data_IF_542760046459
#
_entry.id   IF_542760046459
#
_cell.length_a   1.000
_cell.length_b   1.000
_cell.length_c   1.000
_cell.angle_alpha   90.00
_cell.angle_beta   90.00
_cell.angle_gamma   90.00
#
_symmetry.space_group_name_H-M   'P 1'
#
loop_
_entity.id
_entity.type
_entity.pdbx_description
1 polymer ?
#
# COMPACT_ATOMS: atom_id res chain seq x y z
N UNK A 1 5.63 3.24 4.63
CA UNK A 1 5.08 4.74 3.88
C UNK A 1 3.34 4.82 3.99
N UNK A 2 2.75 6.00 4.96
CA UNK A 2 1.12 6.12 5.43
C UNK A 2 1.12 6.75 3.97
N UNK A 3 0.01 6.97 3.26
CA UNK A 3 -0.89 6.87 2.15
C UNK A 3 -1.91 7.44 2.25
N UNK A 4 -2.91 8.27 1.49
CA UNK A 4 -4.00 8.11 1.67
C UNK A 4 -4.55 9.58 3.05
N UNK A 5 -3.82 9.96 3.08
CA UNK A 5 -4.06 11.23 3.54
C UNK A 5 -4.78 12.21 3.42
N UNK A 6 -6.24 12.94 3.56
CA UNK A 6 -7.00 13.44 2.88
C UNK A 6 -6.42 15.43 3.58
N UNK A 7 -5.21 15.22 4.26
CA UNK A 7 -4.78 16.68 4.64
C UNK A 7 -3.57 16.82 3.65
N UNK A 8 -3.34 15.95 3.01
CA UNK A 8 -2.01 15.99 1.92
C UNK A 8 -2.41 16.26 0.55
N UNK A 9 -1.77 17.32 0.16
CA UNK A 9 -2.34 18.00 -1.38
C UNK A 9 -1.15 17.25 -2.04
N UNK A 10 -1.70 17.83 -3.56
CA UNK A 10 -1.11 17.24 -4.63
C UNK A 10 0.03 17.48 -4.61
N UNK A 11 1.03 18.98 -4.36
CA UNK A 11 1.96 18.93 -4.13
C UNK A 11 2.79 18.27 -2.93
N UNK A 12 2.36 18.07 -1.80
CA UNK A 12 2.68 16.91 -1.03
C UNK A 12 3.43 15.46 -1.38
N UNK A 13 2.33 15.23 -2.45
CA UNK A 13 2.27 14.04 -3.10
C UNK A 13 3.55 13.81 -4.04
N UNK A 14 3.33 15.00 -4.51
CA UNK A 14 4.86 15.15 -5.66
C UNK A 14 6.04 15.56 -5.23
N UNK A 15 6.37 16.19 -4.37
CA UNK A 15 7.36 15.76 -3.59
C UNK A 15 7.98 14.91 -2.55
N UNK A 16 6.59 14.21 -2.03
CA UNK A 16 7.04 12.55 -1.67
C UNK A 16 7.62 11.63 -2.96
N UNK A 17 7.31 11.44 -3.88
CA UNK A 17 7.37 10.64 -5.03
C UNK A 17 9.15 11.16 -5.29
N UNK A 18 9.15 12.95 -5.21
CA UNK A 18 10.39 13.11 -6.03
C UNK A 18 11.37 12.36 -4.66
N UNK A 19 11.42 12.72 -3.32
CA UNK A 19 12.06 12.47 -2.26
C UNK A 19 12.51 11.18 -1.79
N UNK A 20 11.39 9.79 -2.12
CA UNK A 20 11.71 8.20 -2.39
C UNK A 20 12.46 8.11 -3.56
N UNK A 21 12.20 9.13 -4.87
CA UNK A 21 13.34 8.75 -6.09
C UNK A 21 14.72 8.99 -6.27
N UNK A 22 15.25 9.65 -4.66
CA UNK A 22 16.44 10.07 -4.44
C UNK A 22 17.39 8.92 -3.76
N UNK A 23 16.36 8.57 -3.03
CA UNK A 23 16.98 6.86 -2.55
C UNK A 23 17.55 6.34 -2.97
N UNK A 24 19.20 5.50 -2.59
CA UNK A 24 19.66 4.46 -2.96
C UNK A 24 19.08 3.63 -3.24
N UNK A 25 18.76 2.99 -4.40
CA UNK A 25 18.00 1.66 -5.36
C UNK A 25 19.19 0.06 -4.79
N UNK A 26 18.44 -0.56 -4.61
CA UNK A 26 16.68 -1.15 -4.28
C UNK A 26 16.84 -0.82 -3.01
N UNK A 27 15.76 -0.68 -2.90
CA UNK A 27 14.77 -0.91 -1.64
C UNK A 27 13.24 -1.26 -2.32
N UNK A 28 12.19 -1.68 -1.03
CA UNK A 28 11.26 -1.80 -1.26
C UNK A 28 9.85 -0.85 -0.38
N UNK A 29 9.06 -0.61 -0.66
CA UNK A 29 8.16 0.15 -0.21
C UNK A 29 6.65 -0.78 0.35
N UNK A 30 6.69 -0.63 1.37
CA UNK A 30 5.50 -1.24 2.43
C UNK A 30 4.60 0.36 2.57
N UNK A 31 3.28 0.08 1.43
CA UNK A 31 2.86 1.39 1.66
C UNK A 31 1.66 0.92 2.21
N UNK A 32 0.61 2.13 3.25
CA UNK A 32 -0.20 1.87 4.05
C UNK A 32 -1.54 2.79 4.29
N UNK A 33 -2.77 2.22 4.30
CA UNK A 33 -3.67 3.51 3.98
C UNK A 33 -3.61 4.50 5.41
N UNK A 34 -4.04 5.29 5.61
CA UNK A 34 -4.10 6.58 6.81
C UNK A 34 -5.47 5.95 7.51
N UNK A 35 -5.55 5.03 8.66
CA UNK A 35 -6.51 4.45 9.75
C UNK A 35 -6.83 5.44 10.59
N UNK A 36 -7.83 6.25 10.88
CA UNK A 36 -8.17 6.72 11.72
C UNK A 36 -8.96 6.32 13.08
N UNK A 37 -7.85 5.92 13.93
CA UNK A 37 -8.09 5.41 15.69
C UNK A 37 -8.69 6.18 16.51
N UNK A 38 -9.70 5.51 16.74
CA UNK A 38 -11.08 6.08 17.81
C UNK A 38 -9.91 6.46 19.06
N UNK A 39 -10.00 7.92 19.81
CA UNK A 39 -9.44 8.39 20.70
C UNK A 39 -8.17 8.94 20.45
N UNK A 40 -7.71 9.03 18.99
CA UNK A 40 -6.77 9.35 18.92
C UNK A 40 -6.90 11.17 18.48
N UNK A 41 -6.11 12.30 18.51
CA UNK A 41 -5.91 13.40 18.37
C UNK A 41 -6.06 13.38 17.18
N UNK A 42 -5.43 12.60 15.88
CA UNK A 42 -5.85 12.83 14.52
C UNK A 42 -7.26 12.94 13.88
N UNK A 43 -8.09 11.46 14.74
CA UNK A 43 -9.39 11.51 14.44
C UNK A 43 -10.25 12.43 15.47
N UNK A 44 -10.07 12.91 15.82
CA UNK A 44 -10.56 14.21 16.93
C UNK A 44 -10.90 15.11 16.20
N UNK A 45 -9.37 15.49 15.27
CA UNK A 45 -9.94 16.28 14.57
C UNK A 45 -9.50 16.01 13.15
N UNK A 46 -9.91 15.12 12.74
CA UNK A 46 -10.81 14.78 11.55
C UNK A 46 -12.20 14.79 11.40
N UNK A 47 -12.96 14.22 12.34
CA UNK A 47 -14.36 14.63 12.89
C UNK A 47 -14.75 15.82 12.88
N UNK A 48 -13.87 16.69 13.82
CA UNK A 48 -14.42 18.45 13.82
C UNK A 48 -14.38 18.80 12.84
N UNK A 49 -13.31 18.64 11.44
CA UNK A 49 -12.98 19.07 9.89
C UNK A 49 -14.44 18.04 9.00
N UNK A 50 -15.05 17.62 9.61
CA UNK A 50 -15.76 16.65 9.05
C UNK A 50 -15.23 15.80 7.89
N UNK A 51 -13.88 15.88 7.92
CA UNK A 51 -13.17 14.81 6.68
C UNK A 51 -13.87 13.19 7.12
N UNK A 52 -13.69 12.81 8.08
CA UNK A 52 -14.54 11.08 8.33
C UNK A 52 -15.29 11.47 9.03
N UNK A 53 -16.45 9.75 9.15
CA UNK A 53 -17.08 9.88 10.20
C UNK A 53 -17.03 8.83 11.13
N UNK A 54 -16.95 8.71 12.11
CA UNK A 54 -16.74 7.87 13.35
C UNK A 54 -16.45 6.55 13.26
N UNK A 55 -16.72 5.86 12.40
CA UNK A 55 -16.63 4.66 11.99
C UNK A 55 -15.20 4.55 11.02
N UNK A 56 -14.80 5.68 10.54
CA UNK A 56 -13.43 5.84 9.79
C UNK A 56 -12.60 4.63 9.88
N UNK A 57 -12.11 4.54 10.92
CA UNK A 57 -11.25 3.12 11.50
C UNK A 57 -11.29 1.78 10.69
N UNK A 58 -12.84 1.25 10.30
CA UNK A 58 -13.56 0.46 10.02
C UNK A 58 -13.16 -0.10 8.35
N UNK A 59 -13.97 1.20 7.78
CA UNK A 59 -13.61 1.01 6.40
C UNK A 59 -12.19 1.39 5.69
N UNK A 60 -11.07 2.56 6.62
CA UNK A 60 -10.16 3.38 6.16
C UNK A 60 -8.77 1.85 6.39
N UNK A 61 -9.08 0.42 6.67
CA UNK A 61 -8.22 -0.36 6.60
C UNK A 61 -6.56 -0.53 6.15
N UNK A 62 -5.71 -0.25 7.08
CA UNK A 62 -4.49 -0.30 6.58
C UNK A 62 -3.44 -0.89 5.57
N UNK A 63 -3.79 -2.10 5.02
CA UNK A 63 -4.10 -2.90 4.33
C UNK A 63 -4.34 -2.34 2.33
N UNK A 64 -6.55 -1.52 2.42
CA UNK A 64 -6.61 -1.51 1.44
C UNK A 64 -6.41 0.21 0.43
N UNK A 65 -5.19 0.03 0.74
CA UNK A 65 -4.66 1.09 -0.44
C UNK A 65 -5.47 1.45 -1.40
N UNK A 66 -5.81 3.19 -1.63
CA UNK A 66 -6.32 3.65 -2.80
C UNK A 66 -5.50 3.47 -4.32
N UNK A 67 -6.55 2.97 -5.46
CA UNK A 67 -5.65 2.94 -6.69
C UNK A 67 -5.64 3.98 -7.33
N UNK A 68 -4.86 5.10 -6.61
CA UNK A 68 -4.72 6.52 -7.06
C UNK A 68 -3.80 6.67 -7.90
N UNK A 69 -3.50 7.22 -8.91
CA UNK A 69 -2.57 7.88 -9.94
C UNK A 69 -0.63 7.67 -8.96
N UNK A 70 -0.93 8.63 -7.81
CA UNK A 70 0.22 9.18 -7.07
C UNK A 70 0.26 7.93 -6.33
N UNK A 71 -0.29 7.04 -5.67
CA UNK A 71 0.05 5.90 -4.94
C UNK A 71 0.58 4.65 -5.93
N UNK A 72 -0.41 4.53 -6.76
CA UNK A 72 0.50 3.51 -8.33
C UNK A 72 2.07 3.91 -8.74
N UNK A 73 2.16 5.26 -8.64
CA UNK A 73 3.39 6.07 -8.95
C UNK A 73 4.22 5.54 -7.67
N UNK A 74 4.29 6.23 -6.65
CA UNK A 74 4.47 5.82 -5.33
C UNK A 74 5.52 4.36 -4.92
N UNK A 75 4.30 3.50 -5.32
CA UNK A 75 4.69 2.51 -5.44
C UNK A 75 6.08 1.25 -6.10
N UNK A 76 5.90 1.89 -7.22
CA UNK A 76 6.46 1.49 -8.74
C UNK A 76 7.89 2.43 -8.49
N UNK A 77 7.87 3.75 -7.78
CA UNK A 77 9.01 4.08 -7.66
C UNK A 77 10.29 3.48 -7.23
N UNK A 78 10.73 3.02 -6.32
CA UNK A 78 11.78 2.02 -6.09
C UNK A 78 12.53 1.23 -7.29
N UNK A 79 11.54 1.00 -8.38
CA UNK A 79 11.98 0.26 -9.57
C UNK A 79 11.95 0.60 -10.93
N UNK A 80 11.73 1.56 -11.06
CA UNK A 80 11.89 2.38 -12.35
C UNK A 80 13.02 3.95 -11.96
N UNK A 81 13.91 4.33 -13.11
CA UNK A 81 14.80 5.52 -13.08
C UNK A 81 14.30 6.56 -13.00
N UNK A 82 15.34 7.23 -12.21
CA UNK A 82 15.01 8.75 -11.59
C UNK A 82 13.91 9.23 -13.02
N UNK A 83 14.64 9.66 -14.27
CA UNK A 83 14.26 10.08 -15.37
C UNK A 83 12.37 9.54 -15.77
N UNK A 84 12.01 8.53 -15.54
CA UNK A 84 10.81 7.92 -15.91
C UNK A 84 9.77 8.30 -14.77
N UNK A 85 10.67 8.53 -13.44
CA UNK A 85 9.77 9.13 -12.33
C UNK A 85 9.63 10.84 -12.55
N UNK A 86 10.48 11.42 -12.71
CA UNK A 86 10.39 13.04 -13.35
C UNK A 86 9.68 13.09 -14.72
N UNK A 87 9.01 12.21 -15.33
CA UNK A 87 8.49 12.23 -16.63
C UNK A 87 7.16 11.81 -15.97
N UNK A 88 6.65 11.32 -15.23
CA UNK A 88 5.11 10.67 -14.67
C UNK A 88 4.72 11.73 -13.75
N UNK A 89 5.67 12.34 -12.37
CA UNK A 89 5.23 12.91 -11.74
C UNK A 89 5.00 14.48 -11.72
N UNK A 90 4.01 14.50 -12.07
CA UNK A 90 3.40 15.72 -12.99
C UNK A 90 1.97 16.07 -12.18
N UNK A 91 1.40 16.63 -11.77
CA UNK A 91 0.51 17.21 -11.16
C UNK A 91 -0.82 16.70 -12.05
N UNK A 92 -2.07 17.12 -11.38
CA UNK A 92 -3.01 16.97 -12.31
C UNK A 92 -3.21 17.56 -13.51
N UNK A 93 -3.54 19.15 -13.47
CA UNK A 93 -3.56 20.03 -14.13
C UNK A 93 -2.79 19.75 -15.58
N UNK A 94 -1.47 18.65 -15.29
CA UNK A 94 -0.42 19.25 -16.22
C UNK A 94 -0.31 17.43 -17.36
N UNK A 95 -0.81 16.71 -16.74
CA UNK A 95 -0.80 14.79 -16.88
C UNK A 95 -2.17 14.81 -17.59
N UNK A 96 -1.16 14.81 -18.95
CA UNK A 96 -2.16 13.68 -20.83
C UNK A 96 -2.74 12.55 -19.97
N UNK A 97 -3.45 12.08 -20.85
CA UNK A 97 -3.18 10.41 -20.67
C UNK A 97 -2.02 9.54 -21.29
N UNK A 98 -1.14 9.98 -21.95
CA UNK A 98 0.39 9.18 -22.23
C UNK A 98 0.51 8.72 -20.86
N UNK A 99 0.61 9.68 -19.67
CA UNK A 99 1.16 9.61 -18.72
C UNK A 99 0.44 8.47 -17.64
N UNK A 100 -1.13 8.51 -17.65
CA UNK A 100 -1.95 7.42 -17.22
C UNK A 100 -1.50 5.96 -18.14
N UNK A 101 -1.62 6.44 -19.19
CA UNK A 101 -1.02 4.47 -19.71
C UNK A 101 0.33 4.01 -19.67
N UNK A 102 1.50 5.24 -19.91
CA UNK A 102 2.69 4.63 -19.70
C UNK A 102 2.62 4.32 -18.07
N UNK A 103 1.96 5.01 -17.19
CA UNK A 103 2.08 4.28 -15.72
C UNK A 103 1.40 3.49 -15.50
N UNK A 104 0.37 3.19 -16.39
CA UNK A 104 -0.17 1.32 -16.03
C UNK A 104 0.54 0.26 -16.88
N UNK A 105 1.33 0.73 -17.93
CA UNK A 105 2.03 -0.16 -18.72
C UNK A 105 3.82 -1.06 -17.73
N UNK A 106 3.88 0.35 -16.86
CA UNK A 106 4.71 0.25 -16.11
C UNK A 106 4.33 -0.55 -15.04
N UNK A 107 3.52 -0.22 -14.33
CA UNK A 107 2.91 -0.91 -12.85
C UNK A 107 2.88 -2.03 -12.92
N UNK A 108 2.21 -2.65 -14.57
CA UNK A 108 1.64 -4.07 -14.63
C UNK A 108 3.35 -4.72 -14.91
N UNK A 109 4.39 -4.61 -15.51
CA UNK A 109 5.51 -4.45 -15.86
C UNK A 109 6.18 -4.77 -14.46
N UNK A 110 6.28 -3.73 -13.45
CA UNK A 110 7.37 -3.66 -12.33
C UNK A 110 6.62 -4.90 -11.46
N UNK A 111 5.30 -4.75 -11.39
CA UNK A 111 4.83 -5.84 -9.85
C UNK A 111 4.89 -7.24 -10.49
N UNK A 112 4.68 -7.53 -11.93
CA UNK A 112 5.11 -8.69 -12.48
C UNK A 112 6.35 -9.33 -12.60
N UNK A 113 7.48 -8.40 -12.60
CA UNK A 113 8.86 -8.83 -13.38
C UNK A 113 10.02 -8.25 -12.48
N UNK A 114 9.58 -6.89 -12.09
CA UNK A 114 10.91 -6.30 -11.26
C UNK A 114 10.77 -6.10 -9.52
N UNK A 115 9.66 -6.59 -9.52
CA UNK A 115 9.16 -6.10 -7.93
C UNK A 115 9.93 -7.57 -7.43
N UNK A 116 9.31 -8.98 -7.78
CA UNK A 116 9.83 -9.96 -7.84
C UNK A 116 11.72 -10.39 -7.28
N UNK A 117 11.78 -9.62 -8.63
CA UNK A 117 13.36 -9.51 -8.69
C UNK A 117 14.07 -9.46 -7.78
N UNK A 118 13.68 -7.76 -7.22
CA UNK A 118 14.29 -7.51 -7.03
C UNK A 118 14.04 -7.94 -5.14
N UNK A 119 13.23 -8.08 -5.10
CA UNK A 119 13.40 -8.93 -3.45
C UNK A 119 13.65 -10.27 -3.38
N UNK A 120 14.14 -10.70 -4.19
CA UNK A 120 14.59 -12.08 -4.60
C UNK A 120 16.36 -11.66 -4.24
N UNK A 121 16.84 -10.37 -5.19
CA UNK A 121 18.22 -10.03 -4.79
C UNK A 121 18.54 -9.35 -3.14
N UNK A 122 17.14 -8.55 -3.00
CA UNK A 122 17.36 -8.42 -1.15
C UNK A 122 17.21 -9.29 -0.63
N UNK A 123 16.85 -10.61 -0.66
CA UNK A 123 16.76 -11.84 0.21
C UNK A 123 18.64 -12.52 -0.22
N UNK A 124 18.61 -12.72 -1.23
CA UNK A 124 20.06 -12.83 -1.42
C UNK A 124 21.44 -12.48 -1.17
N UNK A 125 21.36 -11.42 -1.13
CA UNK A 125 22.57 -10.01 -0.16
C UNK A 125 22.30 -10.19 1.27
N UNK A 126 21.29 -10.15 1.69
CA UNK A 126 20.98 -10.14 2.83
C UNK A 126 21.62 -11.63 3.45
N UNK A 127 21.02 -12.64 2.85
CA UNK A 127 22.20 -14.14 2.89
C UNK A 127 22.96 -13.92 2.72
N UNK A 128 24.02 -13.15 2.22
CA UNK A 128 25.64 -13.39 1.69
C UNK A 128 25.38 -14.19 0.48
N UNK A 129 24.73 -14.39 -0.35
CA UNK A 129 24.03 -15.22 -1.46
C UNK A 129 24.60 -16.78 -1.30
N UNK A 130 24.10 -16.97 0.14
CA UNK A 130 24.41 -18.52 0.18
C UNK A 130 23.17 -19.53 -0.05
N UNK A 131 23.72 -20.44 -1.38
CA UNK A 131 22.37 -21.39 -2.01
C UNK A 131 21.59 -21.73 -1.19
N UNK A 132 22.01 -22.49 -0.04
CA UNK A 132 21.08 -23.31 0.40
C UNK A 132 20.40 -22.44 1.61
N UNK A 133 20.92 -21.58 1.99
CA UNK A 133 19.75 -19.99 3.07
C UNK A 133 18.41 -19.72 2.03
N UNK A 134 19.33 -19.50 0.86
CA UNK A 134 18.28 -19.04 -0.32
C UNK A 134 17.39 -19.89 -0.99
N UNK A 135 17.58 -21.10 -0.91
CA UNK A 135 16.45 -22.06 -1.55
C UNK A 135 15.40 -22.00 -0.06
N UNK A 136 15.86 -22.55 0.84
CA UNK A 136 15.39 -22.47 2.25
C UNK A 136 14.28 -21.92 2.63
N UNK A 137 14.57 -20.50 2.12
CA UNK A 137 14.02 -19.35 2.59
C UNK A 137 12.64 -19.02 1.10
N UNK A 138 13.13 -19.33 0.44
CA UNK A 138 12.40 -19.06 -0.70
C UNK A 138 11.12 -20.32 -0.37
N UNK A 139 11.56 -21.59 -0.01
CA UNK A 139 10.29 -22.99 -0.04
C UNK A 139 9.80 -22.59 1.26
N UNK A 140 9.93 -21.52 2.21
CA UNK A 140 9.41 -21.54 3.41
C UNK A 140 7.93 -20.72 3.14
N UNK A 141 8.17 -19.40 2.63
CA UNK A 141 7.84 -18.22 2.07
C UNK A 141 6.46 -19.55 0.81
N UNK A 142 6.91 -20.07 0.01
CA UNK A 142 6.05 -20.73 -0.96
C UNK A 142 4.93 -21.55 0.05
N UNK A 143 5.69 -22.23 0.96
CA UNK A 143 4.32 -22.99 1.83
C UNK A 143 3.68 -22.35 2.34
N UNK A 144 4.17 -20.70 2.68
CA UNK A 144 2.57 -19.71 3.40
C UNK A 144 2.37 -19.26 2.11
N UNK A 145 2.59 -18.72 1.41
CA UNK A 145 1.44 -18.03 0.17
C UNK A 145 0.91 -19.56 -0.46
N UNK A 146 0.98 -20.77 -0.91
CA UNK A 146 0.05 -21.44 -1.24
C UNK A 146 -0.69 -21.85 -0.24
N UNK A 147 -0.71 -22.00 1.55
CA UNK A 147 -1.43 -21.96 2.77
C UNK A 147 -2.49 -20.99 2.34
N UNK A 148 -1.98 -19.76 2.23
CA UNK A 148 -3.04 -18.18 1.39
C UNK A 148 -3.48 -18.65 0.80
N UNK A 149 -3.19 -18.93 -0.20
CA UNK A 149 -3.97 -19.25 -1.36
C UNK A 149 -5.41 -20.42 -1.58
N UNK A 150 -4.82 -21.61 -0.47
CA UNK A 150 -5.76 -22.50 -0.47
C UNK A 150 -6.80 -21.81 0.40
N UNK A 151 -6.42 -21.07 1.69
CA UNK A 151 -7.14 -20.51 2.65
C UNK A 151 -8.30 -19.44 1.58
N UNK A 152 -7.60 -18.93 0.65
CA UNK A 152 -8.47 -18.36 -0.36
C UNK A 152 -9.58 -18.64 -0.50
N UNK A 153 -9.13 -20.12 -1.39
CA UNK A 153 -9.92 -20.81 -2.40
C UNK A 153 -11.07 -21.69 -1.41
N UNK A 154 -11.08 -22.61 -0.16
CA UNK A 154 -11.65 -23.22 1.00
C UNK A 154 -12.24 -21.91 1.37
N UNK A 155 -12.59 -20.78 0.95
CA UNK A 155 -13.68 -19.73 1.75
C UNK A 155 -13.06 -19.36 3.08
N UNK A 156 -12.27 -19.70 3.78
CA UNK A 156 -11.74 -19.85 5.35
C UNK A 156 -10.58 -18.71 5.62
N UNK A 157 -10.81 -17.61 4.75
CA UNK A 157 -10.10 -16.15 5.33
C UNK A 157 -10.77 -15.94 6.49
N UNK A 158 -10.35 -15.08 7.29
CA UNK A 158 -10.71 -14.20 8.27
C UNK A 158 -11.44 -13.06 7.27
N UNK A 159 -12.94 -13.28 8.24
CA UNK A 159 -14.27 -12.37 7.85
C UNK A 159 -13.75 -11.49 6.90
N UNK A 160 -14.10 -11.38 5.61
CA UNK A 160 -14.12 -9.95 4.90
C UNK A 160 -15.13 -9.32 5.28
N UNK A 161 -14.15 -7.86 5.70
CA UNK A 161 -14.56 -6.80 6.31
C UNK A 161 -16.22 -6.34 6.58
N UNK A 162 -16.82 -6.49 5.49
CA UNK A 162 -18.29 -6.33 5.65
C UNK A 162 -18.80 -7.65 6.53
N UNK A 163 -19.04 -8.39 6.52
CA UNK A 163 -18.95 -9.46 7.19
C UNK A 163 -18.14 -9.48 9.01
N UNK A 164 -17.18 -8.40 9.06
CA UNK A 164 -16.56 -8.38 10.46
C UNK A 164 -16.88 -7.09 10.94
N UNK A 165 -17.31 -6.36 10.26
CA UNK A 165 -18.35 -5.13 10.54
C UNK A 165 -19.97 -5.30 11.19
N UNK A 166 -20.41 -6.17 10.27
CA UNK A 166 -21.63 -6.96 10.61
C UNK A 166 -21.51 -7.95 11.82
N UNK A 167 -20.48 -8.61 12.20
CA UNK A 167 -20.16 -8.90 13.34
C UNK A 167 -19.72 -8.36 14.62
N UNK A 168 -19.26 -6.98 14.51
CA UNK A 168 -18.60 -6.16 15.35
C UNK A 168 -19.96 -5.45 16.12
N UNK A 169 -20.79 -5.08 15.12
CA UNK A 169 -21.65 -4.44 15.11
C UNK A 169 -22.94 -4.93 16.39
N UNK A 170 -22.67 -6.26 15.53
CA UNK A 170 -23.64 -7.34 16.91
C UNK A 170 -23.31 -8.02 18.21
N UNK A 171 -21.83 -8.09 18.27
CA UNK A 171 -21.09 -8.34 19.37
C UNK A 171 -20.33 -6.99 19.95
N UNK A 172 -20.21 -5.81 19.95
CA UNK A 172 -19.87 -4.83 20.61
C UNK A 172 -20.82 -3.51 19.96
N UNK A 173 -21.94 -3.42 20.35
CA UNK A 173 -22.74 -2.65 19.83
C UNK A 173 -22.55 -1.25 20.62
N UNK A 174 -21.68 -0.83 21.95
CA UNK A 174 -20.96 0.00 22.71
C UNK A 174 -20.20 0.66 21.81
N UNK A 175 -19.38 -0.12 21.06
CA UNK A 175 -18.37 0.94 20.17
C UNK A 175 -18.93 1.85 18.54
N UNK A 176 -20.54 1.80 18.57
CA UNK A 176 -21.24 2.23 17.52
C UNK A 176 -22.19 3.35 18.25
N UNK A 177 -22.55 3.11 19.84
CA UNK A 177 -23.38 4.06 20.31
C UNK A 177 -22.76 5.46 20.42
N UNK A 178 -22.99 6.59 20.31
CA UNK A 178 -22.47 7.98 20.51
C UNK A 178 -22.91 8.79 22.27
N UNK A 179 -22.64 8.89 23.05
CA UNK A 179 -22.55 9.11 24.24
C UNK A 179 -22.65 10.82 23.49
#
# INVERSE_FOLDING_TARGET
MIVDNPYETEQDMIETINAMSTLKKPYTTSLAHLTFFPGTPLTQKALKDKIIDPEAYLHRYMIEIEKTYFNKLLNITPYIPQFAVRFLNKTEASRKWLHSFLLQILHFVVRRTVEPAVYLFLIARSLDYKPDWIIRTIEGNWRSAVSKFVSNYLGKNDLKYGKKLTYLRKTMPELFERD
#
